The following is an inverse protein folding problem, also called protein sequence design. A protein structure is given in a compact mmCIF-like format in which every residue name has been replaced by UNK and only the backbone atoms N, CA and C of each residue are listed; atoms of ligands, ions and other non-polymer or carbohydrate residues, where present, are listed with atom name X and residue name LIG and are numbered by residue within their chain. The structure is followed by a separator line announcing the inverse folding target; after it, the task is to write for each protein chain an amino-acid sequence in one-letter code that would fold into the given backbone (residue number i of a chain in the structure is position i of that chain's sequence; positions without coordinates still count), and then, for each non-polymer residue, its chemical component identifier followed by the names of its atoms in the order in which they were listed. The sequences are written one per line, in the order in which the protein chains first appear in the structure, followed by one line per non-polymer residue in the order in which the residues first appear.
data_IF_940909948838
#
_entry.id   IF_940909948838
#
_cell.length_a   1.000
_cell.length_b   1.000
_cell.length_c   1.000
_cell.angle_alpha   90.00
_cell.angle_beta   90.00
_cell.angle_gamma   90.00
#
_symmetry.space_group_name_H-M   'P 1'
#
loop_
_entity.id
_entity.type
_entity.pdbx_description
1 polymer ?
#
# COMPACT_ATOMS: atom_id res chain seq x y z
N UNK A 1 -21.71 6.59 -3.30
CA UNK A 1 -20.06 7.12 -3.08
C UNK A 1 -19.58 5.42 -3.31
N UNK A 2 -18.48 5.18 -4.76
CA UNK A 2 -18.23 4.28 -5.25
C UNK A 2 -16.55 4.67 -5.12
N UNK A 3 -16.08 3.61 -3.77
CA UNK A 3 -14.68 3.03 -4.01
C UNK A 3 -13.95 2.05 -4.27
N UNK A 4 -13.01 2.02 -5.17
CA UNK A 4 -11.87 0.24 -5.53
C UNK A 4 -11.13 0.25 -4.18
N UNK A 5 -11.18 -0.67 -3.96
CA UNK A 5 -9.62 -1.69 -3.33
C UNK A 5 -8.93 -2.13 -4.28
N UNK A 6 -7.91 -1.77 -3.89
CA UNK A 6 -6.74 -3.01 -4.91
C UNK A 6 -5.31 -3.63 -3.92
N UNK A 7 -5.31 -4.48 -4.01
CA UNK A 7 -4.35 -5.11 -2.85
C UNK A 7 -3.00 -4.77 -3.76
N UNK A 8 -1.88 -4.04 -2.74
CA UNK A 8 -0.87 -3.42 -3.50
C UNK A 8 0.38 -4.55 -2.99
N UNK A 9 0.08 -5.58 -2.44
CA UNK A 9 1.17 -6.48 -3.01
C UNK A 9 0.42 -7.74 -3.82
N UNK A 10 1.85 -8.20 -4.40
CA UNK A 10 1.67 -8.89 -5.45
C UNK A 10 2.54 -10.38 -5.45
N UNK A 11 2.24 -11.68 -5.54
CA UNK A 11 3.33 -12.29 -5.61
C UNK A 11 4.66 -12.19 -6.71
N UNK A 12 5.70 -12.11 -6.55
CA UNK A 12 6.84 -12.15 -6.73
C UNK A 12 7.08 -13.66 -7.12
N UNK A 13 7.68 -14.50 -6.01
CA UNK A 13 7.74 -15.72 -6.18
C UNK A 13 6.67 -17.10 -5.38
N UNK A 14 7.25 -18.34 -5.69
CA UNK A 14 5.76 -18.94 -5.14
C UNK A 14 6.51 -20.09 -5.05
N UNK A 15 7.20 -20.59 -3.81
CA UNK A 15 7.51 -22.32 -3.76
C UNK A 15 8.63 -21.86 -4.23
N UNK A 16 9.84 -20.96 -4.91
CA UNK A 16 11.37 -21.26 -5.28
C UNK A 16 11.14 -20.76 -6.75
N UNK A 17 9.68 -20.48 -7.54
CA UNK A 17 9.58 -20.31 -8.75
C UNK A 17 9.32 -18.85 -9.10
N UNK A 18 9.70 -18.51 -10.28
CA UNK A 18 9.28 -16.61 -10.37
C UNK A 18 7.79 -16.72 -11.13
N UNK A 19 6.94 -16.09 -10.27
CA UNK A 19 5.29 -16.19 -10.99
C UNK A 19 5.38 -14.66 -11.34
N UNK A 20 5.73 -13.97 -11.21
CA UNK A 20 5.73 -12.69 -11.72
C UNK A 20 6.08 -12.22 -13.05
N UNK A 21 5.76 -12.01 -14.09
CA UNK A 21 6.36 -11.27 -15.47
C UNK A 21 6.57 -9.63 -14.91
N UNK A 22 8.00 -9.74 -15.31
CA UNK A 22 8.42 -8.18 -15.02
C UNK A 22 7.82 -7.33 -15.94
N UNK A 23 7.49 -6.09 -16.42
CA UNK A 23 7.20 -5.36 -16.75
C UNK A 23 8.61 -4.61 -17.71
N UNK A 24 7.99 -3.92 -18.97
CA UNK A 24 9.37 -3.13 -19.61
C UNK A 24 9.13 -1.72 -18.54
N UNK A 25 10.24 -1.04 -19.17
CA UNK A 25 10.93 0.25 -18.28
C UNK A 25 9.61 1.01 -18.45
N UNK A 26 9.02 1.45 -19.86
CA UNK A 26 8.22 2.12 -20.32
C UNK A 26 6.80 1.82 -19.48
N UNK A 27 6.25 0.53 -19.34
CA UNK A 27 5.21 0.39 -18.63
C UNK A 27 5.22 0.61 -17.50
N UNK A 28 6.62 0.43 -16.73
CA UNK A 28 7.04 1.26 -15.29
C UNK A 28 6.78 2.28 -14.99
N UNK A 29 7.33 3.39 -15.91
CA UNK A 29 6.95 4.85 -16.16
C UNK A 29 5.67 5.44 -16.31
N UNK A 30 4.88 4.54 -16.88
CA UNK A 30 3.20 4.77 -17.19
C UNK A 30 2.71 4.23 -16.27
N UNK A 31 2.34 3.18 -15.39
CA UNK A 31 2.64 3.01 -13.99
C UNK A 31 2.36 4.21 -13.02
N UNK A 32 3.40 4.59 -12.59
CA UNK A 32 4.10 5.53 -11.99
C UNK A 32 3.07 7.13 -12.19
N UNK A 33 3.37 7.28 -13.43
CA UNK A 33 2.67 8.54 -13.66
C UNK A 33 1.05 8.17 -13.14
N UNK A 34 0.26 7.32 -13.83
CA UNK A 34 -0.92 7.23 -13.20
C UNK A 34 -1.21 6.90 -12.30
N UNK A 35 -0.36 5.99 -11.68
CA UNK A 35 -0.75 6.08 -9.62
C UNK A 35 -0.43 7.69 -9.28
N UNK A 36 0.67 8.41 -9.64
CA UNK A 36 0.13 9.66 -8.96
C UNK A 36 -0.89 10.68 -9.35
N UNK A 37 -0.95 10.16 -10.50
CA UNK A 37 -2.56 10.82 -10.46
C UNK A 37 -3.97 10.25 -9.93
N UNK A 38 -3.57 9.88 -9.10
CA UNK A 38 -4.46 9.28 -8.23
C UNK A 38 -4.60 9.93 -6.62
N UNK A 39 -3.67 10.19 -6.73
CA UNK A 39 -3.39 11.01 -5.17
C UNK A 39 -3.66 12.23 -5.21
N UNK A 40 -4.43 13.12 -4.04
CA UNK A 40 -4.92 14.29 -4.41
C UNK A 40 -3.50 15.09 -3.81
N UNK A 41 -3.87 16.51 -4.68
CA UNK A 41 -2.64 17.75 -4.92
C UNK A 41 -2.42 17.58 -3.82
N UNK A 42 -3.09 18.10 -2.25
CA UNK A 42 -2.39 17.79 -0.72
C UNK A 42 -1.11 17.11 -0.80
N UNK A 43 -1.42 15.57 -0.94
CA UNK A 43 -0.21 15.06 -0.42
C UNK A 43 0.79 15.37 -1.28
N UNK A 44 0.55 15.90 -2.67
CA UNK A 44 1.88 16.03 -3.73
C UNK A 44 2.46 17.15 -3.17
N UNK A 45 2.34 18.16 -2.81
CA UNK A 45 2.68 19.43 -2.38
C UNK A 45 4.19 18.93 -1.80
N UNK A 46 5.64 20.18 -2.40
CA UNK A 46 6.69 20.04 -2.06
C UNK A 46 6.80 20.42 -0.64
N UNK A 47 6.20 21.32 -0.48
CA UNK A 47 6.31 22.38 0.84
C UNK A 47 4.95 21.93 1.84
N UNK A 48 5.08 21.20 2.69
CA UNK A 48 4.12 20.76 4.20
C UNK A 48 3.06 20.09 3.21
N UNK A 49 3.52 19.06 3.21
CA UNK A 49 2.24 17.86 2.85
C UNK A 49 1.53 17.61 3.00
N UNK A 50 0.11 17.33 2.67
CA UNK A 50 -0.50 16.27 4.36
C UNK A 50 -0.40 15.08 4.14
N UNK A 51 -0.48 14.73 5.48
CA UNK A 51 -0.26 13.60 5.63
C UNK A 51 -1.05 11.99 5.04
N UNK A 52 -0.58 11.83 4.27
CA UNK A 52 -1.42 10.19 3.32
C UNK A 52 -1.90 9.42 4.77
N UNK A 53 -3.20 8.91 5.04
CA UNK A 53 -3.21 7.89 6.00
C UNK A 53 -3.00 6.26 5.50
N UNK A 54 -2.54 5.88 5.94
CA UNK A 54 -2.28 4.63 6.35
C UNK A 54 -2.50 4.22 8.06
N UNK A 55 -3.97 3.01 7.64
CA UNK A 55 -4.48 2.65 8.68
C UNK A 55 -4.96 1.01 9.08
N UNK A 56 -5.08 0.71 9.95
CA UNK A 56 -5.25 -1.03 10.56
C UNK A 56 -6.82 -0.92 10.16
N UNK A 57 -6.83 -2.29 9.64
CA UNK A 57 -8.45 -2.81 9.81
C UNK A 57 -8.95 -2.87 10.92
N UNK A 58 -9.86 -3.36 11.75
CA UNK A 58 -10.04 -3.27 13.15
C UNK A 58 -9.68 -4.81 13.33
N UNK A 59 -9.90 -5.97 12.81
CA UNK A 59 -9.12 -7.36 13.27
C UNK A 59 -7.74 -6.98 13.75
N UNK A 60 -6.94 -6.42 12.96
CA UNK A 60 -5.51 -6.28 13.00
C UNK A 60 -4.83 -5.62 13.75
N UNK A 61 -6.10 -4.31 14.13
CA UNK A 61 -5.71 -3.32 15.33
C UNK A 61 -6.04 -4.18 16.98
N UNK A 62 -6.96 -5.38 16.79
CA UNK A 62 -7.24 -5.66 17.60
C UNK A 62 -6.49 -6.85 18.41
N UNK A 63 -5.91 -7.38 17.33
CA UNK A 63 -4.82 -8.67 17.57
C UNK A 63 -3.37 -7.43 17.87
N UNK A 64 -3.00 -6.21 17.89
CA UNK A 64 -1.95 -5.88 18.00
C UNK A 64 -1.93 -5.43 19.31
N UNK A 65 -3.23 -4.74 19.68
CA UNK A 65 -3.65 -4.41 20.97
C UNK A 65 -3.87 -5.72 22.15
N UNK A 66 -3.99 -6.66 21.82
CA UNK A 66 -4.12 -8.13 22.64
C UNK A 66 -1.98 -8.67 22.43
N UNK A 67 -1.47 -8.62 21.76
CA UNK A 67 -0.37 -8.97 21.68
C UNK A 67 0.86 -7.90 22.50
N UNK A 68 0.44 -6.72 22.45
CA UNK A 68 0.68 -5.48 23.76
C UNK A 68 0.62 -5.77 25.47
N UNK A 69 -0.64 -6.11 25.15
CA UNK A 69 -1.13 -6.66 26.98
C UNK A 69 -0.49 -7.38 27.05
N UNK A 70 -0.75 -8.79 26.15
CA UNK A 70 -0.12 -9.66 26.93
C UNK A 70 1.91 -9.58 27.35
N UNK A 71 2.07 -8.66 26.65
CA UNK A 71 3.91 -8.48 26.59
C UNK A 71 3.83 -7.37 28.05
N UNK A 72 3.02 -6.66 28.20
CA UNK A 72 3.05 -5.49 29.38
C UNK A 72 2.56 -6.02 30.85
N UNK A 73 2.77 -7.48 30.94
CA UNK A 73 2.04 -8.49 32.27
C UNK A 73 3.39 -9.43 32.17
#
# INVERSE_FOLDING_TARGET
MNCTAKNILVPVYEQGTLVYTSPSLEEIRTYCHRQIDTLWDEVKRFENPHRYYVDLSRTLWDERQKLLRALSM
#
